data_IF_179215337630
#
_entry.id   IF_179215337630
#
_cell.length_a   1.000
_cell.length_b   1.000
_cell.length_c   1.000
_cell.angle_alpha   90.00
_cell.angle_beta   90.00
_cell.angle_gamma   90.00
#
_symmetry.space_group_name_H-M   'P 1'
#
loop_
_entity.id
_entity.type
_entity.pdbx_description
1 polymer ?
#
# COMPACT_ATOMS: atom_id res chain seq x y z
N UNK A 1 -20.73 37.53 -44.93
CA UNK A 1 -19.71 37.13 -44.81
C UNK A 1 -19.46 36.21 -43.41
N UNK A 2 -20.74 35.15 -43.16
CA UNK A 2 -20.52 34.93 -41.44
C UNK A 2 -19.34 34.08 -41.03
N UNK A 3 -18.05 34.84 -39.75
CA UNK A 3 -17.17 34.34 -39.84
C UNK A 3 -17.79 33.19 -39.02
N UNK A 4 -17.41 31.70 -38.83
CA UNK A 4 -17.30 30.76 -37.60
C UNK A 4 -16.28 30.92 -37.27
N UNK A 5 -16.67 31.12 -35.85
CA UNK A 5 -15.95 30.35 -35.03
C UNK A 5 -15.73 29.25 -34.71
N UNK A 6 -14.56 28.48 -34.72
CA UNK A 6 -14.29 27.17 -34.14
C UNK A 6 -14.74 26.96 -32.74
N UNK A 7 -15.55 25.69 -32.63
CA UNK A 7 -15.64 25.50 -30.80
C UNK A 7 -15.00 25.48 -30.24
N UNK A 8 -14.61 25.51 -28.84
CA UNK A 8 -13.20 25.45 -28.04
C UNK A 8 -13.79 23.94 -28.32
N UNK A 9 -12.69 23.36 -28.20
CA UNK A 9 -12.23 22.12 -28.21
C UNK A 9 -12.14 21.22 -26.34
N UNK A 10 -13.00 21.42 -26.32
CA UNK A 10 -13.39 21.01 -25.28
C UNK A 10 -12.91 18.97 -24.84
N UNK A 11 -11.51 19.25 -24.67
CA UNK A 11 -10.33 18.03 -24.64
C UNK A 11 -11.04 17.32 -23.10
N UNK A 12 -11.82 16.08 -23.47
CA UNK A 12 -12.01 15.39 -22.08
C UNK A 12 -10.66 15.46 -20.88
N UNK A 13 -11.70 16.10 -19.74
CA UNK A 13 -10.84 16.13 -18.56
C UNK A 13 -10.33 14.44 -17.75
N UNK A 14 -9.17 14.02 -18.52
CA UNK A 14 -8.33 13.00 -17.75
C UNK A 14 -9.05 12.65 -16.74
N UNK A 15 -8.83 11.45 -15.81
CA UNK A 15 -8.94 11.58 -14.30
C UNK A 15 -7.35 11.64 -13.56
N UNK A 16 -7.13 12.59 -12.54
CA UNK A 16 -6.00 13.31 -11.70
C UNK A 16 -5.34 11.78 -11.70
N UNK A 17 -4.08 11.46 -11.82
CA UNK A 17 -3.35 10.71 -11.31
C UNK A 17 -2.82 11.48 -10.68
N UNK A 18 -2.72 10.36 -9.87
CA UNK A 18 -1.99 10.32 -8.35
C UNK A 18 -0.14 10.64 -8.69
N UNK A 19 0.82 11.30 -7.83
CA UNK A 19 1.96 11.57 -8.13
C UNK A 19 2.61 10.45 -7.30
N UNK A 20 3.54 9.70 -7.22
CA UNK A 20 4.39 8.65 -6.77
C UNK A 20 4.34 9.23 -5.32
N UNK A 21 4.27 8.50 -4.14
CA UNK A 21 4.18 8.79 -2.54
C UNK A 21 5.24 9.27 -1.91
N UNK A 22 6.33 8.77 -2.63
CA UNK A 22 7.84 8.95 -2.32
C UNK A 22 8.27 10.60 -2.75
N UNK A 23 7.84 10.93 -4.14
CA UNK A 23 7.51 12.14 -4.69
C UNK A 23 6.78 13.19 -3.44
N UNK A 24 5.55 12.95 -3.28
CA UNK A 24 4.66 13.52 -2.58
C UNK A 24 4.77 13.93 -1.17
N UNK A 25 5.68 13.25 -0.63
CA UNK A 25 5.97 13.09 0.74
C UNK A 25 7.50 13.75 0.98
N UNK A 26 8.27 14.22 -0.24
CA UNK A 26 9.37 14.01 0.29
C UNK A 26 9.46 15.82 -0.48
N UNK A 27 8.47 16.15 -1.26
CA UNK A 27 8.19 17.57 -1.83
C UNK A 27 7.59 18.35 -0.97
N UNK A 28 6.12 17.38 -0.42
CA UNK A 28 5.19 18.62 0.33
C UNK A 28 4.31 18.61 -0.87
N UNK A 29 3.82 17.76 -2.07
CA UNK A 29 3.00 18.32 -2.87
C UNK A 29 1.90 17.28 -3.21
N UNK A 30 0.97 17.32 -3.60
CA UNK A 30 -0.71 16.29 -3.25
C UNK A 30 -1.59 16.63 -4.40
N UNK A 31 -1.44 15.74 -5.52
CA UNK A 31 -2.92 16.01 -6.14
C UNK A 31 -3.88 15.41 -5.87
N UNK A 32 -5.54 16.10 -5.26
CA UNK A 32 -6.83 15.90 -4.76
C UNK A 32 -8.04 16.34 -5.88
N UNK A 33 -8.70 15.65 -6.00
CA UNK A 33 -9.87 15.97 -6.50
C UNK A 33 -11.23 15.80 -5.70
N UNK A 34 -11.33 16.74 -3.94
CA UNK A 34 -12.02 16.56 -3.60
C UNK A 34 -13.51 17.06 -4.43
N UNK A 35 -14.75 16.41 -3.97
CA UNK A 35 -15.99 17.15 -4.28
C UNK A 35 -16.09 16.97 -6.51
N UNK A 36 -14.94 16.44 -6.64
CA UNK A 36 -14.98 16.35 -8.62
C UNK A 36 -13.98 17.50 -9.01
N UNK A 37 -13.34 18.44 -7.98
CA UNK A 37 -12.57 19.51 -8.44
C UNK A 37 -11.00 19.34 -8.02
N UNK A 38 -10.45 19.01 -9.21
CA UNK A 38 -8.94 19.10 -9.14
C UNK A 38 -8.19 19.89 -8.49
N UNK A 39 -7.73 19.88 -7.46
CA UNK A 39 -6.38 21.06 -6.87
C UNK A 39 -4.85 19.74 -6.57
N UNK A 40 -3.89 21.49 -6.24
CA UNK A 40 -2.70 20.81 -6.01
C UNK A 40 -2.61 21.10 -4.38
N UNK A 41 -2.69 20.41 -4.00
CA UNK A 41 -2.39 20.53 -1.95
C UNK A 41 -0.79 21.02 -1.77
N UNK A 42 -0.23 21.76 -1.57
CA UNK A 42 0.94 22.19 -1.29
C UNK A 42 1.10 22.58 0.91
N UNK A 43 2.47 21.64 1.03
CA UNK A 43 2.63 21.99 2.23
C UNK A 43 3.61 23.42 2.19
N UNK A 44 3.41 23.85 3.45
CA UNK A 44 4.08 25.27 3.66
C UNK A 44 5.63 25.08 3.89
N UNK A 45 6.48 25.36 3.56
CA UNK A 45 7.82 25.45 2.68
C UNK A 45 8.36 24.43 1.59
N UNK A 46 7.10 23.99 0.84
CA UNK A 46 7.41 23.42 -0.11
C UNK A 46 8.37 24.20 -1.02
N UNK A 47 8.74 23.72 -2.39
CA UNK A 47 9.76 24.42 -3.13
C UNK A 47 8.82 24.92 -4.35
N UNK A 48 9.32 25.83 -5.04
CA UNK A 48 8.49 26.41 -5.89
C UNK A 48 8.53 25.43 -7.46
N UNK A 49 10.06 24.83 -7.42
CA UNK A 49 10.34 23.82 -8.08
C UNK A 49 9.55 22.52 -8.79
N UNK A 50 8.96 21.99 -6.80
CA UNK A 50 8.07 20.99 -6.78
C UNK A 50 6.62 21.12 -6.93
N UNK A 51 6.15 22.34 -6.84
CA UNK A 51 4.90 22.31 -7.25
C UNK A 51 4.98 22.88 -8.93
N UNK A 52 5.99 23.53 -9.83
CA UNK A 52 5.82 22.87 -11.00
C UNK A 52 6.05 21.89 -11.51
N UNK A 53 6.76 21.23 -10.98
CA UNK A 53 6.86 19.65 -11.18
C UNK A 53 5.55 18.83 -10.90
N UNK A 54 5.20 18.79 -10.05
CA UNK A 54 3.35 18.62 -9.88
C UNK A 54 2.40 19.18 -11.23
N UNK A 55 2.16 20.13 -11.39
CA UNK A 55 1.49 21.10 -12.45
C UNK A 55 2.05 19.88 -13.42
N UNK A 56 2.93 19.64 -14.05
CA UNK A 56 3.53 19.59 -15.06
C UNK A 56 2.68 18.17 -15.16
N UNK A 57 3.13 17.09 -14.36
CA UNK A 57 2.65 15.93 -14.05
C UNK A 57 0.75 15.84 -14.34
N UNK A 58 0.17 16.57 -13.79
CA UNK A 58 -1.33 16.69 -13.79
C UNK A 58 -1.81 17.83 -15.14
N UNK A 59 -0.63 17.58 -15.85
CA UNK A 59 -0.83 17.81 -17.41
C UNK A 59 -1.96 19.53 -17.79
N UNK A 60 -2.07 20.00 -16.10
CA UNK A 60 -2.92 21.07 -16.62
C UNK A 60 -2.69 21.83 -14.90
N UNK A 61 -3.24 23.27 -15.08
CA UNK A 61 -2.58 24.19 -14.30
C UNK A 61 -4.13 24.64 -13.37
N UNK A 62 -3.40 23.69 -11.64
CA UNK A 62 -4.74 23.42 -11.03
C UNK A 62 -4.75 24.47 -9.73
N UNK A 63 -5.78 24.82 -9.57
CA UNK A 63 -5.72 25.81 -8.39
C UNK A 63 -5.03 25.37 -6.66
N UNK A 64 -4.06 26.09 -6.51
CA UNK A 64 -3.11 25.84 -5.32
C UNK A 64 -3.66 25.56 -4.01
N UNK A 65 -3.43 24.87 -3.15
CA UNK A 65 -4.09 24.94 -1.90
C UNK A 65 -3.12 24.90 -1.03
N UNK A 66 -2.73 25.71 0.22
CA UNK A 66 -1.79 25.63 1.12
C UNK A 66 -2.13 25.08 2.51
N UNK A 67 -1.45 24.14 3.01
CA UNK A 67 -1.78 23.22 4.27
C UNK A 67 -0.60 23.74 4.99
N UNK A 68 -0.81 23.46 6.30
CA UNK A 68 0.05 23.52 7.45
C UNK A 68 0.77 21.85 7.36
N UNK A 69 1.60 21.79 7.83
CA UNK A 69 2.75 20.27 7.78
C UNK A 69 2.06 19.13 8.30
N UNK A 70 1.31 19.75 9.66
CA UNK A 70 0.19 18.34 9.89
C UNK A 70 -0.98 17.81 9.49
N UNK A 71 -1.62 19.21 9.01
CA UNK A 71 -2.61 19.17 7.74
C UNK A 71 -2.36 18.56 6.60
N UNK A 72 -1.07 18.66 6.14
CA UNK A 72 -0.51 17.24 4.62
C UNK A 72 -0.22 16.54 5.17
N UNK A 73 0.42 15.99 6.11
CA UNK A 73 0.70 14.22 6.94
C UNK A 73 -0.69 13.92 6.61
N UNK A 74 -1.96 14.59 7.04
CA UNK A 74 -2.78 13.82 7.14
C UNK A 74 -3.72 13.34 5.06
N UNK A 75 -3.47 14.95 4.99
CA UNK A 75 -4.35 14.78 3.79
C UNK A 75 -3.21 13.59 2.62
N UNK A 76 -2.07 13.45 3.17
CA UNK A 76 -1.19 12.67 2.21
C UNK A 76 -1.68 11.09 2.45
N UNK A 77 -1.61 10.82 4.13
CA UNK A 77 -2.20 9.38 4.08
C UNK A 77 -3.33 9.29 3.59
N UNK A 78 -4.82 10.24 3.80
CA UNK A 78 -5.85 9.76 3.07
C UNK A 78 -5.52 9.64 1.97
N UNK A 79 -5.07 10.49 1.23
CA UNK A 79 -4.80 10.23 -0.29
C UNK A 79 -4.50 8.77 -1.38
N UNK A 80 -3.19 8.35 -0.42
CA UNK A 80 -2.31 7.23 -0.46
C UNK A 80 -2.73 5.72 0.58
N UNK A 81 -3.76 6.07 0.75
CA UNK A 81 -4.57 4.71 1.23
C UNK A 81 -5.72 3.93 0.14
N UNK A 82 -4.69 3.16 -0.19
CA UNK A 82 -4.98 2.58 -2.00
C UNK A 82 -6.06 1.80 -1.35
N UNK A 83 -7.11 1.49 -2.45
CA UNK A 83 -8.06 0.83 -2.32
C UNK A 83 -7.94 -0.43 -2.84
N UNK A 84 -8.99 -1.53 -2.57
CA UNK A 84 -9.25 -2.97 -2.06
C UNK A 84 -8.82 -3.74 -3.42
N UNK A 85 -9.51 -3.02 -4.40
CA UNK A 85 -9.35 -3.50 -5.86
C UNK A 85 -7.68 -3.73 -6.30
N UNK A 86 -6.60 -2.76 -5.81
CA UNK A 86 -5.07 -2.71 -6.74
C UNK A 86 -4.64 -4.16 -5.90
N UNK A 87 -4.89 -4.64 -4.69
CA UNK A 87 -4.24 -5.24 -4.12
C UNK A 87 -4.76 -6.86 -4.94
N UNK A 88 -6.08 -7.26 -5.39
CA UNK A 88 -6.62 -8.04 -5.88
C UNK A 88 -5.48 -8.33 -7.56
N UNK A 89 -5.62 -7.36 -8.49
CA UNK A 89 -4.87 -7.37 -9.41
C UNK A 89 -3.46 -7.15 -9.68
N UNK A 90 -2.68 -7.03 -8.10
CA UNK A 90 -1.57 -7.05 -7.71
C UNK A 90 -1.24 -8.39 -7.26
N UNK A 91 -2.18 -9.50 -6.35
CA UNK A 91 -2.47 -10.74 -6.74
C UNK A 91 -2.05 -11.67 -7.61
N UNK A 92 -2.98 -11.44 -8.79
CA UNK A 92 -3.11 -11.79 -9.86
C UNK A 92 -1.88 -11.76 -11.03
N UNK A 93 -1.78 -10.38 -11.06
CA UNK A 93 0.06 -10.08 -11.58
C UNK A 93 1.12 -10.64 -11.15
N UNK A 94 0.95 -11.11 -10.48
CA UNK A 94 2.34 -11.39 -9.96
C UNK A 94 2.51 -13.16 -9.95
N UNK A 95 1.09 -13.85 -10.82
CA UNK A 95 1.80 -15.16 -10.90
C UNK A 95 2.11 -15.56 -12.42
N UNK A 96 2.96 -14.40 -13.24
CA UNK A 96 3.21 -14.67 -14.38
C UNK A 96 5.30 -14.55 -14.71
N UNK A 97 5.49 -13.97 -13.80
CA UNK A 97 7.18 -14.13 -13.28
C UNK A 97 7.51 -14.28 -12.23
N UNK A 98 7.34 -15.15 -11.56
CA UNK A 98 8.06 -15.67 -10.37
C UNK A 98 9.63 -15.87 -10.58
N UNK A 99 10.35 -14.95 -10.41
CA UNK A 99 11.76 -15.09 -10.49
C UNK A 99 12.31 -15.48 -9.11
N UNK A 100 13.06 -16.40 -9.25
CA UNK A 100 14.18 -17.03 -7.71
C UNK A 100 14.79 -15.43 -7.25
N UNK A 101 15.04 -14.57 -8.03
CA UNK A 101 15.40 -13.02 -7.60
C UNK A 101 14.22 -12.67 -6.61
N UNK A 102 13.38 -12.95 -5.99
CA UNK A 102 12.59 -12.44 -4.86
C UNK A 102 12.47 -12.68 -3.92
N UNK A 103 13.30 -13.92 -3.43
CA UNK A 103 13.87 -14.97 -2.48
C UNK A 103 15.07 -13.90 -1.75
N UNK A 104 15.91 -13.35 -3.14
CA UNK A 104 17.62 -12.71 -2.51
C UNK A 104 17.22 -11.02 -1.83
N UNK A 105 16.01 -10.91 -1.93
CA UNK A 105 15.90 -9.53 -1.63
C UNK A 105 14.80 -9.48 -0.16
N UNK A 106 15.10 -10.39 0.36
CA UNK A 106 14.18 -10.21 1.67
C UNK A 106 14.95 -9.70 2.86
N UNK A 107 15.05 -8.72 2.76
CA UNK A 107 16.38 -7.59 3.71
C UNK A 107 15.45 -6.85 4.30
N UNK A 108 15.45 -7.18 5.93
CA UNK A 108 14.55 -6.26 7.17
C UNK A 108 14.63 -4.70 6.50
N UNK A 109 13.65 -4.36 5.41
CA UNK A 109 13.38 -3.02 4.89
C UNK A 109 12.40 -1.92 6.83
N UNK A 110 12.70 -1.41 7.24
CA UNK A 110 12.04 -0.27 8.05
C UNK A 110 11.81 0.90 7.71
N UNK A 111 11.15 0.80 6.51
CA UNK A 111 10.52 2.06 6.07
C UNK A 111 9.16 2.29 6.26
N UNK A 112 8.33 3.67 5.77
CA UNK A 112 6.49 3.46 6.08
C UNK A 112 6.29 3.22 4.48
N UNK A 113 5.65 1.92 5.16
CA UNK A 113 4.78 0.98 3.93
C UNK A 113 4.24 1.87 2.69
N UNK A 114 4.41 3.11 2.47
CA UNK A 114 3.54 3.73 1.79
C UNK A 114 4.98 4.28 0.44
N UNK A 115 6.52 4.52 1.09
CA UNK A 115 7.62 4.42 0.49
C UNK A 115 8.15 3.79 -0.31
N UNK A 116 7.37 2.35 -0.86
CA UNK A 116 7.96 1.42 -1.21
C UNK A 116 7.02 0.55 -2.52
N UNK A 117 7.67 1.76 -3.48
CA UNK A 117 6.84 1.53 -4.74
C UNK A 117 8.14 0.74 -5.83
N UNK A 118 9.11 1.25 -5.66
CA UNK A 118 10.29 0.50 -6.00
C UNK A 118 11.05 -0.79 -5.69
N UNK A 119 9.65 -1.76 -4.57
CA UNK A 119 10.18 -2.97 -3.83
C UNK A 119 9.92 -3.90 -5.11
N UNK A 120 10.43 -5.18 -4.36
CA UNK A 120 10.34 -6.59 -5.18
C UNK A 120 8.96 -6.67 -4.89
N UNK A 121 8.11 -7.72 -5.90
CA UNK A 121 6.52 -8.11 -6.31
C UNK A 121 6.02 -8.35 -4.67
N UNK A 122 6.57 -9.06 -3.79
CA UNK A 122 6.34 -10.06 -3.28
C UNK A 122 6.05 -8.82 -1.98
N UNK A 123 6.89 -7.79 -1.64
CA UNK A 123 7.13 -6.79 -0.57
C UNK A 123 6.02 -6.02 -0.85
N UNK A 124 5.93 -5.41 -2.02
CA UNK A 124 4.34 -4.77 -2.26
C UNK A 124 3.42 -5.31 -2.25
N UNK A 125 3.13 -6.50 -2.41
CA UNK A 125 1.66 -7.66 -1.85
C UNK A 125 1.61 -7.13 -0.44
N UNK A 126 2.83 -7.65 0.16
CA UNK A 126 2.67 -7.65 1.90
C UNK A 126 2.24 -6.24 2.48
N UNK A 127 2.99 -5.32 2.13
CA UNK A 127 2.80 -3.83 1.93
C UNK A 127 1.15 -3.48 1.98
N UNK A 128 0.63 -4.15 0.72
CA UNK A 128 -0.94 -3.63 0.08
C UNK A 128 -1.66 -4.23 1.28
N UNK A 129 -1.56 -5.32 1.67
CA UNK A 129 -2.24 -6.16 2.72
C UNK A 129 -2.54 -5.80 3.78
N UNK A 130 -1.08 -4.99 4.27
CA UNK A 130 -0.95 -4.67 5.67
C UNK A 130 -1.54 -3.44 5.79
N UNK A 131 -1.54 -2.48 4.81
CA UNK A 131 -1.88 -0.84 4.63
C UNK A 131 -3.66 -1.00 4.33
N UNK A 132 -4.43 -2.47 3.67
CA UNK A 132 -5.98 -2.15 3.02
C UNK A 132 -6.24 -2.96 5.06
N UNK A 133 -5.75 -3.42 5.62
CA UNK A 133 -5.85 -4.30 6.84
C UNK A 133 -6.11 -2.87 7.97
N UNK A 134 -5.11 -2.20 8.12
CA UNK A 134 -5.09 -0.72 8.73
C UNK A 134 -6.32 -0.36 8.16
N UNK A 135 -6.55 0.33 6.86
CA UNK A 135 -7.65 1.27 6.20
C UNK A 135 -9.00 0.72 6.39
N UNK A 136 -9.10 -0.72 6.58
CA UNK A 136 -10.60 -1.83 6.53
C UNK A 136 -10.66 -1.45 8.23
N UNK A 137 -9.69 -1.33 9.25
CA UNK A 137 -10.03 -1.35 10.79
C UNK A 137 -9.88 -3.06 11.62
N UNK A 138 -8.86 -3.17 10.39
CA UNK A 138 -8.63 -4.78 11.12
C UNK A 138 -8.19 -5.20 12.43
N UNK A 139 -8.45 -6.42 13.25
CA UNK A 139 -7.90 -6.52 14.32
C UNK A 139 -6.84 -7.79 13.94
N UNK A 140 -7.52 -8.55 13.06
CA UNK A 140 -6.24 -9.89 12.48
C UNK A 140 -6.53 -9.90 11.43
N UNK A 141 -5.22 -9.57 10.43
CA UNK A 141 -5.04 -10.57 9.45
C UNK A 141 -4.59 -12.18 9.71
N UNK A 142 -5.08 -13.31 8.59
CA UNK A 142 -4.89 -14.36 8.79
C UNK A 142 -4.49 -14.57 7.48
N UNK A 143 -3.81 -15.21 7.24
CA UNK A 143 -3.04 -16.13 5.78
C UNK A 143 -2.93 -17.58 5.86
N UNK A 144 -3.92 -17.86 5.47
CA UNK A 144 -4.07 -19.53 5.30
C UNK A 144 -4.13 -20.57 4.34
N UNK A 145 -3.17 -20.90 4.51
CA UNK A 145 -2.63 -21.86 2.69
C UNK A 145 -3.29 -23.36 3.03
N UNK A 146 -4.09 -23.73 1.84
CA UNK A 146 -4.71 -24.55 2.14
C UNK A 146 -3.93 -25.73 1.06
N UNK A 147 -4.44 -26.68 0.62
CA UNK A 147 -4.08 -27.81 -0.32
C UNK A 147 -4.15 -27.19 -1.84
N UNK A 148 -5.12 -26.17 -1.87
CA UNK A 148 -4.89 -25.73 -3.97
C UNK A 148 -5.34 -24.43 -3.32
N UNK A 149 -5.42 -23.76 -2.29
CA UNK A 149 -5.56 -22.51 -2.31
C UNK A 149 -5.14 -21.66 -1.36
N UNK A 150 -3.90 -20.37 -1.79
CA UNK A 150 -4.30 -19.52 -0.33
C UNK A 150 -5.26 -18.51 -0.72
N UNK A 151 -5.60 -18.12 0.86
CA UNK A 151 -6.64 -17.24 1.25
C UNK A 151 -6.18 -16.08 2.43
N UNK A 152 -6.28 -15.09 2.25
CA UNK A 152 -5.74 -13.80 2.90
C UNK A 152 -7.38 -13.16 3.66
N UNK A 153 -7.88 -13.09 4.81
CA UNK A 153 -8.69 -12.52 5.92
C UNK A 153 -8.17 -11.75 6.39
N UNK A 154 -9.40 -10.61 6.72
CA UNK A 154 -9.48 -9.58 8.12
C UNK A 154 -10.36 -10.22 8.97
N UNK A 155 -10.37 -10.25 10.38
CA UNK A 155 -11.14 -9.94 11.22
C UNK A 155 -11.52 -8.07 10.99
N UNK A 156 -12.63 -7.71 11.02
CA UNK A 156 -13.02 -7.11 11.22
C UNK A 156 -14.58 -6.51 12.09
N UNK A 157 -14.48 -6.06 13.14
CA UNK A 157 -15.30 -6.04 14.00
C UNK A 157 -15.89 -7.51 14.74
N UNK A 158 -14.86 -8.19 14.64
CA UNK A 158 -14.94 -9.46 15.23
C UNK A 158 -15.15 -10.82 14.31
N UNK A 159 -15.93 -10.10 12.84
CA UNK A 159 -16.26 -11.33 12.17
C UNK A 159 -15.15 -11.22 10.90
N UNK A 160 -14.74 -12.54 10.27
CA UNK A 160 -13.95 -12.84 10.22
C UNK A 160 -14.09 -12.69 7.96
N UNK A 161 -13.40 -11.91 7.30
CA UNK A 161 -14.21 -11.93 6.21
C UNK A 161 -12.98 -12.04 5.12
N UNK A 162 -13.04 -12.82 3.97
CA UNK A 162 -11.72 -13.52 2.69
C UNK A 162 -11.94 -12.08 1.92
N UNK A 163 -10.72 -11.49 2.00
CA UNK A 163 -10.12 -10.23 0.90
C UNK A 163 -9.68 -10.68 -0.44
N UNK A 164 -8.86 -11.21 -0.12
CA UNK A 164 -7.87 -11.76 -1.43
C UNK A 164 -7.82 -13.29 -1.40
N UNK A 165 -7.82 -13.44 -2.77
CA UNK A 165 -7.20 -15.15 -2.90
C UNK A 165 -6.11 -15.24 -3.66
N UNK A 166 -4.86 -14.62 -3.00
CA UNK A 166 -3.64 -14.86 -3.97
C UNK A 166 -3.04 -16.37 -4.88
N UNK A 167 -2.63 -16.72 -5.70
CA UNK A 167 -2.25 -17.89 -6.26
C UNK A 167 -1.23 -18.64 -5.37
N UNK A 168 -1.87 -19.66 -5.30
CA UNK A 168 -1.26 -20.59 -3.81
C UNK A 168 0.35 -20.96 -3.69
N UNK A 169 1.12 -20.08 -5.01
CA UNK A 169 2.71 -20.87 -4.88
C UNK A 169 2.97 -19.89 -4.48
N UNK A 170 2.27 -18.59 -4.26
CA UNK A 170 2.89 -17.27 -3.52
C UNK A 170 2.99 -17.61 -1.54
N UNK A 171 2.41 -18.56 -1.78
CA UNK A 171 2.21 -19.30 0.01
C UNK A 171 3.51 -18.96 0.88
N UNK A 172 4.36 -19.87 0.29
CA UNK A 172 6.02 -19.73 0.67
C UNK A 172 6.68 -18.32 0.98
N UNK A 173 6.45 -17.36 -0.01
CA UNK A 173 7.62 -15.97 -0.44
C UNK A 173 6.59 -15.25 0.31
N UNK A 174 5.33 -15.26 0.69
CA UNK A 174 4.70 -14.40 1.51
C UNK A 174 5.19 -15.17 3.65
N UNK A 175 4.82 -15.84 3.50
CA UNK A 175 5.22 -16.86 4.90
C UNK A 175 6.81 -16.12 5.52
N UNK A 176 7.51 -16.50 4.31
CA UNK A 176 9.23 -16.12 4.18
C UNK A 176 9.19 -14.14 4.80
N UNK A 177 8.80 -13.82 4.15
CA UNK A 177 8.49 -11.90 4.20
C UNK A 177 7.76 -11.49 5.71
N UNK A 178 7.10 -12.12 5.86
CA UNK A 178 6.15 -12.19 7.55
C UNK A 178 7.41 -12.08 8.20
N UNK A 179 8.05 -13.44 8.06
CA UNK A 179 9.01 -13.99 9.52
C UNK A 179 10.07 -12.60 9.05
N UNK A 180 10.80 -12.81 8.04
CA UNK A 180 11.80 -11.40 7.82
C UNK A 180 11.71 -10.17 9.24
N UNK A 181 10.55 -9.81 8.43
CA UNK A 181 9.92 -9.06 9.22
C UNK A 181 9.69 -8.97 10.34
N UNK A 182 9.06 -10.16 11.13
CA UNK A 182 8.97 -10.24 12.21
C UNK A 182 10.67 -10.85 12.99
N UNK A 183 11.93 -10.61 12.37
CA UNK A 183 12.66 -10.92 12.81
C UNK A 183 12.67 -13.05 13.23
N UNK A 184 11.75 -13.63 12.59
CA UNK A 184 11.80 -15.26 13.07
C UNK A 184 12.78 -16.09 12.04
N UNK A 185 12.86 -17.27 12.63
CA UNK A 185 13.67 -18.47 11.86
C UNK A 185 12.99 -18.45 10.71
N UNK A 186 13.11 -18.18 9.13
CA UNK A 186 12.97 -18.52 7.51
C UNK A 186 12.69 -20.26 7.40
N UNK A 187 14.02 -20.87 8.41
CA UNK A 187 14.66 -22.17 7.59
C UNK A 187 13.10 -22.70 8.58
N UNK A 188 12.70 -22.83 9.76
CA UNK A 188 11.93 -23.28 10.77
C UNK A 188 10.69 -23.44 10.14
N UNK A 189 10.27 -24.40 10.10
CA UNK A 189 8.99 -24.74 9.68
C UNK A 189 7.74 -25.49 10.76
N UNK A 190 8.43 -26.32 11.89
CA UNK A 190 7.67 -27.41 12.70
C UNK A 190 7.48 -26.99 13.66
N UNK A 191 7.91 -26.17 14.27
CA UNK A 191 7.06 -25.50 15.60
C UNK A 191 6.66 -24.24 15.44
N UNK A 192 5.48 -23.83 16.34
CA UNK A 192 4.78 -22.68 16.31
C UNK A 192 6.07 -21.44 16.45
N UNK A 193 6.13 -19.89 15.64
CA UNK A 193 6.64 -18.76 16.32
C UNK A 193 6.11 -17.83 16.13
N UNK A 194 6.64 -17.06 17.49
CA UNK A 194 6.35 -15.58 17.79
C UNK A 194 7.28 -14.20 17.55
N UNK A 195 6.48 -13.48 16.87
CA UNK A 195 7.36 -12.05 16.76
C UNK A 195 6.57 -10.63 17.07
N UNK A 196 7.36 -9.26 16.77
CA UNK A 196 6.94 -8.46 16.53
C UNK A 196 7.12 -8.03 15.00
N UNK A 197 6.50 -6.88 14.24
CA UNK A 197 6.58 -5.93 13.44
C UNK A 197 6.08 -4.57 13.84
N UNK A 198 7.39 -3.43 13.91
CA UNK A 198 6.95 -2.17 14.22
C UNK A 198 7.17 -1.59 12.61
N UNK A 199 5.75 -0.42 12.92
CA UNK A 199 6.01 -0.17 10.88
C UNK A 199 4.91 0.88 11.25
N UNK A 200 5.66 1.97 9.90
CA UNK A 200 4.78 3.13 9.81
C UNK A 200 4.47 3.19 8.61
N UNK A 201 2.87 4.21 8.67
CA UNK A 201 1.97 3.89 7.80
C UNK A 201 1.67 5.13 7.46
N UNK A 202 2.24 6.09 6.62
CA UNK A 202 1.12 7.44 6.76
C UNK A 202 2.22 8.56 8.00
N UNK A 203 3.19 8.46 8.49
CA UNK A 203 3.69 9.17 9.58
C UNK A 203 3.15 8.09 10.94
N UNK A 204 2.10 7.42 10.80
CA UNK A 204 1.65 6.60 11.83
C UNK A 204 2.50 5.23 12.47
N UNK A 205 2.92 4.90 13.58
CA UNK A 205 3.62 3.62 14.24
C UNK A 205 2.48 2.72 14.43
N UNK A 206 2.42 2.01 13.73
CA UNK A 206 1.65 0.36 14.65
C UNK A 206 2.05 -0.62 14.73
N UNK A 207 2.00 -1.28 15.73
CA UNK A 207 2.95 -2.10 16.41
C UNK A 207 1.68 -4.00 15.93
N UNK A 208 2.92 -4.85 15.04
CA UNK A 208 1.61 -6.25 14.99
C UNK A 208 2.80 -6.86 15.68
N UNK A 209 1.70 -8.30 16.19
CA UNK A 209 1.92 -9.11 16.94
C UNK A 209 1.78 -10.12 15.73
N UNK A 210 2.81 -11.18 15.55
CA UNK A 210 3.18 -11.77 14.32
C UNK A 210 2.96 -13.11 15.34
N UNK A 211 2.29 -14.51 14.43
CA UNK A 211 2.11 -15.96 14.94
C UNK A 211 2.60 -16.93 13.88
N UNK A 212 3.22 -17.63 13.64
CA UNK A 212 3.48 -18.91 12.69
C UNK A 212 2.76 -19.92 13.26
N UNK A 213 2.39 -20.65 12.92
CA UNK A 213 1.94 -21.99 13.05
C UNK A 213 1.90 -23.44 12.12
N UNK A 214 2.46 -23.97 12.03
CA UNK A 214 2.92 -25.52 11.50
C UNK A 214 1.48 -26.10 10.78
N UNK A 215 1.23 -26.27 9.76
CA UNK A 215 -0.10 -26.71 9.15
C UNK A 215 0.36 -27.64 8.15
N UNK A 216 -0.88 -28.81 7.77
CA UNK A 216 -0.86 -30.10 6.74
C UNK A 216 -0.16 -29.35 5.61
N UNK A 217 -0.33 -28.19 5.28
CA UNK A 217 -0.14 -27.41 3.44
C UNK A 217 1.04 -26.09 3.89
N UNK A 218 2.00 -25.91 4.75
CA UNK A 218 2.62 -25.01 5.29
C UNK A 218 2.85 -24.52 6.38
N UNK A 219 2.58 -23.25 6.55
CA UNK A 219 2.51 -22.44 7.82
C UNK A 219 1.43 -21.71 7.56
N UNK A 220 0.75 -21.31 8.48
CA UNK A 220 -0.91 -20.79 9.18
C UNK A 220 0.23 -19.04 10.10
N UNK A 221 -0.73 -18.29 9.31
CA UNK A 221 0.35 -17.44 10.13
C UNK A 221 -1.03 -15.95 10.33
N UNK A 222 -0.77 -15.93 11.60
CA UNK A 222 -2.05 -14.64 12.35
C UNK A 222 -0.93 -13.29 12.58
N UNK A 223 -1.57 -12.08 12.10
CA UNK A 223 -1.05 -10.87 12.68
C UNK A 223 -2.07 -10.05 13.13
N UNK A 224 -1.60 -9.74 14.48
CA UNK A 224 -2.64 -9.04 15.33
C UNK A 224 -2.31 -7.56 15.34
N UNK A 225 -3.16 -6.43 14.56
CA UNK A 225 -2.33 -5.09 14.61
C UNK A 225 -3.11 -4.70 16.07
N UNK A 226 -2.18 -3.88 16.57
CA UNK A 226 -2.14 -3.19 18.28
C UNK A 226 -2.27 -1.62 17.58
N UNK A 227 -3.47 -0.96 17.81
CA UNK A 227 -3.47 0.02 17.79
C UNK A 227 -2.83 1.09 18.89
N UNK A 228 -1.59 1.62 18.84
CA UNK A 228 -1.17 2.79 20.17
C UNK A 228 -1.82 3.81 19.50
N UNK A 229 -2.76 3.90 20.95
CA UNK A 229 -4.04 4.79 21.15
C UNK A 229 -2.47 5.76 21.73
#
# INVERSE_FOLDING_TARGET
>A
MHASYPEPITRPIEPLRSLPFAFAKRHGVLLREPFGQAQLQVRRGASLAAVQEAQRFAGRVLPLHWLEPEAFEQELTLAYQRDSSEVRQMAEGLGAELDLASLAELTPESGDLLEQEDDAPIIRLINAILSEAIKAGASDIHLETFEKRLVVRFRVDGILREVIEPRRELAALLVSRVKVMARLDIAEKRVPQDGRISLKVGGREVDIRVSTLPSANGERVVLRLLDKQ
#
